data_IF_162093202137
#
_entry.id   IF_162093202137
#
_cell.length_a   1.000
_cell.length_b   1.000
_cell.length_c   1.000
_cell.angle_alpha   90.00
_cell.angle_beta   90.00
_cell.angle_gamma   90.00
#
_symmetry.space_group_name_H-M   'P 1'
#
loop_
_entity.id
_entity.type
_entity.pdbx_description
1 polymer ?
#
# COMPACT_ATOMS: atom_id res chain seq x y z
N UNK A 1 29.15 -12.83 -1.58
CA UNK A 1 28.10 -12.02 -2.57
C UNK A 1 27.78 -10.47 -2.38
N UNK A 2 28.11 -9.31 -3.25
CA UNK A 2 28.45 -7.46 -2.91
C UNK A 2 26.75 -7.67 -2.71
N UNK A 3 26.40 -6.93 -1.03
CA UNK A 3 25.57 -6.19 -1.22
C UNK A 3 25.55 -5.37 -2.21
N UNK A 4 24.17 -5.38 -2.59
CA UNK A 4 23.27 -4.38 -4.01
C UNK A 4 23.07 -3.26 -2.92
N UNK A 5 24.11 -1.63 -3.44
CA UNK A 5 23.82 -0.45 -3.27
C UNK A 5 22.26 -0.77 -2.88
N UNK A 6 22.25 1.35 -2.85
CA UNK A 6 21.07 1.99 -2.37
C UNK A 6 19.85 1.03 -3.09
N UNK A 7 18.79 1.04 -2.34
CA UNK A 7 17.57 0.56 -3.07
C UNK A 7 16.99 1.41 -4.35
N UNK A 8 16.80 1.17 -5.22
CA UNK A 8 16.31 1.56 -6.52
C UNK A 8 15.11 2.39 -6.05
N UNK A 9 15.16 3.42 -6.82
CA UNK A 9 13.78 4.70 -6.49
C UNK A 9 12.65 3.49 -7.52
N UNK A 10 10.82 4.13 -6.85
CA UNK A 10 10.00 3.60 -7.40
C UNK A 10 9.75 3.76 -8.74
N UNK A 11 9.33 3.10 -9.35
CA UNK A 11 9.02 3.17 -10.78
C UNK A 11 7.78 4.90 -10.82
N UNK A 12 7.09 4.57 -9.85
CA UNK A 12 6.62 6.11 -9.76
C UNK A 12 6.77 7.30 -10.07
N UNK A 13 7.79 7.51 -8.82
CA UNK A 13 9.19 8.53 -8.66
C UNK A 13 9.97 8.72 -10.12
N UNK A 14 10.34 7.53 -10.66
CA UNK A 14 11.21 7.43 -11.71
C UNK A 14 10.13 8.11 -12.98
N UNK A 15 8.99 8.13 -13.42
CA UNK A 15 8.20 8.80 -14.23
C UNK A 15 7.37 9.94 -13.68
N UNK A 16 7.49 10.51 -12.47
CA UNK A 16 7.79 11.93 -12.69
C UNK A 16 8.91 12.07 -12.67
N UNK A 17 10.02 12.16 -12.15
CA UNK A 17 11.15 13.31 -12.70
C UNK A 17 11.79 12.91 -14.09
N UNK A 18 11.09 12.24 -14.66
CA UNK A 18 11.38 11.78 -16.76
C UNK A 18 12.35 11.36 -16.62
N UNK A 19 12.91 11.20 -17.49
CA UNK A 19 14.07 10.39 -18.78
C UNK A 19 15.60 11.19 -18.05
N UNK A 20 15.67 12.14 -16.89
CA UNK A 20 16.73 12.83 -16.27
C UNK A 20 17.83 12.07 -15.59
N UNK A 21 17.61 10.77 -15.17
CA UNK A 21 18.26 10.21 -14.35
C UNK A 21 19.21 8.70 -14.98
N UNK A 22 20.38 8.53 -14.42
CA UNK A 22 20.98 7.93 -14.89
C UNK A 22 21.25 6.32 -15.95
N UNK A 23 21.09 6.80 -17.34
CA UNK A 23 20.63 5.95 -18.27
C UNK A 23 19.59 5.56 -18.71
N UNK A 24 18.93 5.64 -19.60
CA UNK A 24 17.82 5.46 -20.39
C UNK A 24 17.01 3.66 -19.77
N UNK A 25 17.65 3.35 -18.88
CA UNK A 25 17.20 2.16 -18.46
C UNK A 25 15.75 1.54 -18.21
N UNK A 26 15.20 0.74 -18.45
CA UNK A 26 13.70 0.31 -18.89
C UNK A 26 12.74 0.61 -17.50
N UNK A 27 11.72 1.13 -17.42
CA UNK A 27 11.25 0.90 -16.17
C UNK A 27 10.73 -0.13 -15.94
N UNK A 28 10.37 -0.28 -14.93
CA UNK A 28 9.89 -2.12 -14.02
C UNK A 28 8.56 -1.86 -14.21
N UNK A 29 8.15 -2.53 -15.26
CA UNK A 29 6.57 -3.02 -15.35
C UNK A 29 6.00 -3.88 -14.62
N UNK A 30 6.97 -4.46 -14.09
CA UNK A 30 6.57 -5.56 -13.06
C UNK A 30 6.73 -5.41 -11.76
N UNK A 31 6.69 -4.13 -11.27
CA UNK A 31 6.44 -3.41 -10.23
C UNK A 31 5.28 -3.85 -9.16
N UNK A 32 5.18 -4.55 -8.36
CA UNK A 32 3.71 -4.72 -7.71
C UNK A 32 2.85 -3.05 -7.68
N UNK A 33 1.81 -3.01 -7.88
CA UNK A 33 0.60 -1.48 -7.87
C UNK A 33 -0.47 -2.38 -7.11
N UNK A 34 -0.54 -1.62 -5.65
CA UNK A 34 -2.02 -2.25 -4.98
C UNK A 34 -3.08 -1.66 -5.68
N UNK A 35 -4.03 -2.83 -5.77
CA UNK A 35 -5.15 -2.23 -6.68
C UNK A 35 -6.42 -1.41 -6.02
N UNK A 36 -6.56 -0.77 -6.86
CA UNK A 36 -7.31 0.37 -6.54
C UNK A 36 -8.65 0.30 -5.96
N UNK A 37 -9.59 0.41 -4.87
CA UNK A 37 -10.37 -0.24 -4.02
C UNK A 37 -10.59 0.51 -3.02
N UNK A 38 -12.05 1.03 -2.76
CA UNK A 38 -12.41 1.13 -1.32
C UNK A 38 -12.25 0.37 -0.20
N UNK A 39 -11.62 0.30 0.59
CA UNK A 39 -11.42 -0.47 1.63
C UNK A 39 -12.84 -0.78 2.45
N UNK A 40 -13.71 -2.60 2.35
CA UNK A 40 -15.21 -2.31 2.94
C UNK A 40 -14.80 -3.39 4.10
N UNK A 41 -15.52 -2.99 5.13
CA UNK A 41 -15.39 -3.75 6.27
C UNK A 41 -15.97 -5.13 6.30
N UNK A 42 -15.47 -6.28 6.76
CA UNK A 42 -15.99 -7.84 6.37
C UNK A 42 -17.27 -7.63 7.40
N UNK A 43 -18.42 -8.57 6.51
CA UNK A 43 -19.60 -8.70 7.31
C UNK A 43 -19.16 -9.40 8.70
N UNK A 44 -18.14 -10.22 8.81
CA UNK A 44 -17.71 -11.12 9.70
C UNK A 44 -17.75 -10.94 11.52
N UNK A 45 -17.08 -9.45 11.25
CA UNK A 45 -16.22 -8.81 12.32
C UNK A 45 -17.51 -8.47 13.12
N UNK A 46 -16.91 -8.72 14.64
CA UNK A 46 -17.42 -8.62 15.80
C UNK A 46 -18.23 -6.86 16.05
N UNK A 47 -19.45 -6.44 16.39
CA UNK A 47 -19.94 -5.25 16.82
C UNK A 47 -18.83 -4.02 16.48
N UNK A 48 -17.97 -4.16 18.23
CA UNK A 48 -16.90 -3.64 18.42
C UNK A 48 -16.09 -3.51 17.74
N UNK A 49 -15.01 -4.08 16.69
CA UNK A 49 -14.44 -4.40 16.10
C UNK A 49 -14.76 -3.34 14.74
N UNK A 50 -16.53 -3.41 14.27
CA UNK A 50 -16.80 -2.66 13.03
C UNK A 50 -16.82 -1.20 13.26
N UNK A 51 -17.04 -1.18 14.81
CA UNK A 51 -16.42 0.46 15.69
C UNK A 51 -15.58 0.77 14.91
N UNK A 52 -14.66 0.42 15.63
CA UNK A 52 -12.66 0.75 15.07
C UNK A 52 -12.94 0.65 14.15
N UNK A 53 -13.40 -0.35 13.35
CA UNK A 53 -12.97 -0.38 11.48
C UNK A 53 -13.28 1.24 10.85
N UNK A 54 -14.32 1.86 11.46
CA UNK A 54 -15.13 2.69 11.22
C UNK A 54 -14.45 4.20 11.58
N UNK A 55 -13.76 3.98 12.34
CA UNK A 55 -13.09 4.94 13.17
C UNK A 55 -11.70 5.31 12.63
N UNK A 56 -10.94 4.20 11.82
CA UNK A 56 -9.84 4.12 11.47
C UNK A 56 -9.29 3.89 10.15
N UNK A 57 -10.83 3.25 9.53
CA UNK A 57 -9.99 3.15 8.13
C UNK A 57 -10.12 3.74 7.19
N UNK A 58 -11.30 5.31 7.28
CA UNK A 58 -11.27 6.19 6.69
C UNK A 58 -9.76 7.39 6.56
N UNK A 59 -9.44 7.17 7.71
CA UNK A 59 -8.29 8.17 8.11
C UNK A 59 -7.31 7.52 7.47
N UNK A 60 -6.99 6.15 7.16
CA UNK A 60 -5.51 5.04 6.94
C UNK A 60 -5.66 5.21 5.63
N UNK A 61 -6.67 5.22 5.35
CA UNK A 61 -7.53 5.18 3.46
C UNK A 61 -6.66 6.24 2.60
N UNK A 62 -7.66 7.65 3.45
CA UNK A 62 -7.13 8.82 2.98
C UNK A 62 -5.66 9.10 2.93
N UNK A 63 -4.72 8.49 3.87
CA UNK A 63 -3.34 8.65 4.13
C UNK A 63 -2.46 7.81 3.07
N UNK A 64 -3.48 6.91 2.67
CA UNK A 64 -3.12 6.02 1.44
C UNK A 64 -1.46 4.98 2.04
N UNK A 65 -1.94 4.36 3.40
CA UNK A 65 -1.11 3.89 4.60
C UNK A 65 -1.99 2.25 4.52
N UNK A 66 -3.35 2.17 4.57
CA UNK A 66 -4.12 0.79 4.36
C UNK A 66 -4.25 0.33 2.91
N UNK A 67 -3.85 -0.40 2.51
CA UNK A 67 -4.30 -1.10 1.07
C UNK A 67 -4.77 -2.68 1.07
N UNK A 68 -4.95 -2.99 -0.11
CA UNK A 68 -5.84 -4.10 0.23
C UNK A 68 -4.89 -5.59 0.91
N UNK A 69 -3.77 -5.37 0.74
CA UNK A 69 -2.96 -5.96 1.35
C UNK A 69 -2.66 -5.89 2.54
N UNK A 70 -3.03 -5.08 3.21
CA UNK A 70 -3.03 -5.20 4.72
C UNK A 70 -4.19 -5.50 5.71
N UNK A 71 -5.31 -5.62 4.61
CA UNK A 71 -6.55 -5.45 5.24
C UNK A 71 -6.60 -7.21 6.57
N UNK A 72 -6.05 -7.93 5.73
CA UNK A 72 -6.11 -8.95 7.30
C UNK A 72 -5.26 -8.79 8.35
N UNK A 73 -4.51 -8.09 8.69
CA UNK A 73 -3.06 -7.61 9.56
C UNK A 73 -4.47 -6.31 10.24
N UNK A 74 -5.00 -5.17 9.41
CA UNK A 74 -6.29 -4.74 10.48
C UNK A 74 -7.55 -5.59 10.71
N UNK A 75 -7.86 -6.31 9.68
CA UNK A 75 -8.95 -7.02 10.73
C UNK A 75 -8.69 -7.45 11.67
N UNK A 76 -7.15 -8.06 12.15
CA UNK A 76 -6.84 -8.77 13.14
C UNK A 76 -7.06 -7.73 14.44
N UNK A 77 -6.48 -6.24 14.22
CA UNK A 77 -6.07 -5.74 14.87
C UNK A 77 -7.32 -4.73 15.34
N UNK A 78 -8.97 -4.74 15.05
CA UNK A 78 -10.24 -4.09 15.04
C UNK A 78 -10.98 -5.68 15.63
N UNK A 79 -10.45 -6.70 15.46
CA UNK A 79 -11.13 -7.77 16.21
C UNK A 79 -10.29 -8.46 17.57
N UNK A 80 -9.38 -7.78 17.96
CA UNK A 80 -8.62 -8.01 19.09
C UNK A 80 -9.39 -7.43 20.04
#
# INVERSE_FOLDING_TARGET
>A
MATRGRKPKPTALKLLEGDRGKGRRPLNKNEPIPPEGAIKCPSWLLPEAKKEWKRLAPALEAMRVLTVADLKAFEGYCQA
#
